data_IF_912885300671
#
_entry.id   IF_912885300671
#
_cell.length_a   1.000
_cell.length_b   1.000
_cell.length_c   1.000
_cell.angle_alpha   90.00
_cell.angle_beta   90.00
_cell.angle_gamma   90.00
#
_symmetry.space_group_name_H-M   'P 1'
#
loop_
_entity.id
_entity.type
_entity.pdbx_description
1 polymer ?
#
# COMPACT_ATOMS: atom_id res chain seq x y z
N UNK A 1 19.92 -1.90 -33.19
CA UNK A 1 19.15 -1.01 -34.11
C UNK A 1 18.19 -0.63 -32.87
N UNK A 2 17.56 0.71 -32.61
CA UNK A 2 16.33 0.75 -31.78
C UNK A 2 15.39 0.39 -32.08
N UNK A 3 14.40 -0.34 -31.46
CA UNK A 3 12.88 -0.67 -31.26
C UNK A 3 11.90 0.92 -31.66
N UNK A 4 11.32 1.20 -32.93
CA UNK A 4 10.15 1.74 -33.26
C UNK A 4 8.93 2.08 -31.92
N UNK A 5 8.56 3.07 -31.73
CA UNK A 5 7.27 3.47 -30.71
C UNK A 5 6.41 2.66 -31.19
N UNK A 6 6.04 2.19 -32.60
CA UNK A 6 4.99 1.33 -32.89
C UNK A 6 5.32 -0.49 -31.83
N UNK A 7 6.63 -0.59 -32.47
CA UNK A 7 7.20 -1.72 -31.40
C UNK A 7 6.72 -2.13 -30.58
N UNK A 8 7.33 -1.24 -29.63
CA UNK A 8 7.60 -0.64 -28.10
C UNK A 8 6.34 -0.84 -27.63
N UNK A 9 5.23 -0.13 -28.76
CA UNK A 9 3.51 -0.40 -28.04
C UNK A 9 2.96 -1.79 -28.61
N UNK A 10 3.18 -2.54 -29.27
CA UNK A 10 3.27 -4.04 -29.42
C UNK A 10 3.54 -5.05 -28.44
N UNK A 11 4.84 -4.84 -27.77
CA UNK A 11 5.55 -5.19 -26.84
C UNK A 11 4.91 -4.96 -25.40
N UNK A 12 4.28 -3.45 -25.30
CA UNK A 12 3.70 -3.31 -24.19
C UNK A 12 1.90 -3.94 -24.03
N UNK A 13 0.94 -3.71 -25.19
CA UNK A 13 0.32 -4.49 -24.98
C UNK A 13 0.22 -6.06 -25.11
N UNK A 14 1.28 -6.82 -25.62
CA UNK A 14 1.31 -8.06 -25.44
C UNK A 14 1.75 -8.61 -23.70
N UNK A 15 2.22 -7.25 -23.01
CA UNK A 15 2.88 -7.51 -21.75
C UNK A 15 1.72 -7.41 -21.13
N UNK A 16 0.97 -6.30 -21.16
CA UNK A 16 -0.61 -6.53 -20.35
C UNK A 16 -1.17 -7.13 -21.13
N UNK A 17 -1.50 -7.64 -21.77
CA UNK A 17 -2.69 -8.59 -22.31
C UNK A 17 -2.32 -9.93 -21.47
N UNK A 18 -1.08 -10.61 -21.28
CA UNK A 18 -0.35 -11.49 -20.94
C UNK A 18 -0.74 -11.34 -18.74
N UNK A 19 -1.01 -10.43 -18.64
CA UNK A 19 -1.59 -10.27 -16.99
C UNK A 19 -0.86 -9.75 -16.54
N UNK A 20 -0.20 -8.64 -17.17
CA UNK A 20 1.15 -7.53 -16.37
C UNK A 20 0.54 -6.16 -16.34
N UNK A 21 -0.20 -5.69 -15.13
CA UNK A 21 -1.07 -4.53 -14.83
C UNK A 21 -0.24 -3.26 -14.50
N UNK A 22 0.72 -3.50 -13.99
CA UNK A 22 1.57 -2.58 -12.89
C UNK A 22 2.71 -2.12 -13.73
N UNK A 23 2.34 -0.78 -13.56
CA UNK A 23 3.07 -0.01 -14.79
C UNK A 23 4.63 -0.13 -15.16
N UNK A 24 5.00 -0.11 -13.23
CA UNK A 24 6.73 -0.39 -12.92
C UNK A 24 7.14 -1.70 -13.65
N UNK A 25 6.14 -3.02 -13.33
CA UNK A 25 6.65 -4.35 -13.92
C UNK A 25 6.76 -4.17 -15.10
N UNK A 26 5.88 -3.91 -15.51
CA UNK A 26 5.39 -3.51 -17.04
C UNK A 26 6.32 -3.20 -18.01
N UNK A 27 7.01 -1.86 -17.74
CA UNK A 27 8.10 -1.07 -18.03
C UNK A 27 9.75 -2.17 -18.15
N UNK A 28 9.61 -2.97 -17.14
CA UNK A 28 10.68 -2.98 -16.80
C UNK A 28 10.78 -4.62 -17.39
N UNK A 29 9.76 -5.07 -17.84
CA UNK A 29 9.57 -6.44 -18.76
C UNK A 29 9.85 -6.00 -20.57
N UNK A 30 9.01 -4.75 -20.85
CA UNK A 30 9.03 -4.30 -21.80
C UNK A 30 10.63 -3.45 -22.48
N UNK A 31 11.21 -3.33 -21.46
CA UNK A 31 12.87 -3.24 -21.97
C UNK A 31 13.38 -4.17 -22.13
N UNK A 32 13.28 -5.00 -21.36
CA UNK A 32 14.25 -6.77 -21.58
C UNK A 32 13.45 -7.39 -22.67
N UNK A 33 12.22 -7.13 -23.25
CA UNK A 33 11.68 -7.72 -24.52
C UNK A 33 12.57 -6.63 -25.91
N UNK A 34 12.57 -5.61 -25.39
CA UNK A 34 13.57 -4.42 -26.73
C UNK A 34 14.58 -5.00 -26.90
N UNK A 35 14.88 -4.79 -25.62
CA UNK A 35 16.86 -5.69 -25.72
C UNK A 35 17.05 -6.60 -26.83
N UNK A 36 16.44 -7.82 -26.18
CA UNK A 36 16.82 -8.90 -27.05
C UNK A 36 16.05 -8.71 -28.32
N UNK A 37 14.78 -7.73 -28.63
CA UNK A 37 14.44 -7.81 -30.21
C UNK A 37 14.97 -6.93 -30.85
N UNK A 38 16.24 -5.77 -30.54
CA UNK A 38 17.09 -5.40 -30.68
C UNK A 38 18.38 -5.77 -31.54
N UNK A 39 18.96 -6.73 -30.54
CA UNK A 39 19.57 -7.96 -30.83
C UNK A 39 19.40 -8.65 -31.72
N UNK A 40 18.26 -9.31 -31.84
CA UNK A 40 17.94 -10.15 -33.02
C UNK A 40 17.83 -9.15 -34.46
N UNK A 41 16.97 -8.16 -34.69
CA UNK A 41 16.47 -7.01 -35.39
C UNK A 41 18.22 -6.75 -36.42
N UNK A 42 19.70 -6.40 -35.45
CA UNK A 42 20.62 -6.22 -35.89
C UNK A 42 21.27 -7.65 -36.80
N UNK A 43 21.32 -8.72 -36.18
CA UNK A 43 21.07 -10.19 -36.76
C UNK A 43 20.46 -10.55 -38.34
N UNK A 44 19.07 -10.29 -37.80
CA UNK A 44 18.18 -10.58 -38.98
C UNK A 44 17.23 -9.49 -39.21
N UNK A 45 16.89 -8.72 -40.19
CA UNK A 45 16.28 -7.80 -40.12
C UNK A 45 15.12 -7.71 -40.80
N UNK A 46 14.59 -9.05 -41.12
CA UNK A 46 13.01 -9.72 -41.64
C UNK A 46 12.46 -10.39 -40.80
N UNK A 47 13.63 -10.04 -39.44
CA UNK A 47 12.15 -11.07 -38.62
C UNK A 47 10.85 -10.95 -37.86
N UNK A 48 10.31 -12.25 -38.32
CA UNK A 48 8.63 -12.02 -37.16
C UNK A 48 8.76 -11.46 -36.02
N UNK A 49 8.18 -10.13 -36.50
CA UNK A 49 8.43 -9.48 -34.48
C UNK A 49 7.32 -9.87 -33.99
N UNK A 50 6.18 -10.37 -33.96
CA UNK A 50 4.82 -10.54 -33.58
C UNK A 50 4.97 -12.55 -33.02
N UNK A 51 5.90 -13.43 -33.75
CA UNK A 51 6.01 -14.40 -33.86
C UNK A 51 7.42 -14.45 -32.43
N UNK A 52 8.28 -13.40 -32.63
CA UNK A 52 9.57 -13.59 -31.73
C UNK A 52 9.23 -12.71 -30.73
N UNK A 53 7.84 -12.26 -30.17
CA UNK A 53 7.72 -11.62 -29.11
C UNK A 53 6.89 -13.28 -28.19
N UNK A 54 6.42 -14.01 -28.82
CA UNK A 54 6.15 -15.17 -28.33
C UNK A 54 7.04 -16.31 -27.98
N UNK A 55 8.06 -16.11 -28.90
CA UNK A 55 8.81 -16.97 -28.62
C UNK A 55 9.99 -16.47 -27.05
N UNK A 56 10.21 -15.16 -27.23
CA UNK A 56 10.63 -14.74 -26.38
C UNK A 56 10.03 -14.73 -24.82
N UNK A 57 8.78 -14.49 -24.91
CA UNK A 57 7.79 -14.58 -23.19
C UNK A 57 8.09 -16.37 -23.14
N UNK A 58 7.90 -17.36 -24.40
CA UNK A 58 8.15 -19.01 -24.28
C UNK A 58 9.22 -19.07 -23.46
N UNK A 59 10.81 -18.61 -23.91
CA UNK A 59 11.88 -18.53 -22.97
C UNK A 59 12.11 -17.65 -22.00
N UNK A 60 11.12 -16.82 -21.46
CA UNK A 60 11.16 -16.10 -20.96
C UNK A 60 10.91 -16.55 -18.99
N UNK A 61 12.64 -16.62 -18.97
CA UNK A 61 12.96 -17.37 -17.43
C UNK A 61 11.77 -18.72 -17.56
N UNK A 62 12.83 -19.76 -16.37
CA UNK A 62 11.75 -21.07 -16.09
C UNK A 62 10.75 -20.55 -15.33
N UNK A 63 10.53 -19.10 -15.21
CA UNK A 63 9.46 -18.69 -14.23
C UNK A 63 7.90 -18.85 -14.37
N UNK A 64 8.04 -17.29 -15.89
CA UNK A 64 7.29 -16.84 -16.12
C UNK A 64 6.63 -15.99 -15.97
N UNK A 65 5.84 -14.76 -16.59
CA UNK A 65 5.00 -13.65 -15.64
C UNK A 65 4.71 -13.44 -14.82
N UNK A 66 4.24 -14.84 -14.59
CA UNK A 66 3.12 -15.20 -13.02
C UNK A 66 4.27 -15.19 -11.99
N UNK A 67 5.08 -15.82 -12.10
CA UNK A 67 6.11 -15.71 -11.34
C UNK A 67 6.67 -14.76 -10.80
N UNK A 68 7.55 -14.23 -11.86
CA UNK A 68 8.28 -12.82 -11.93
C UNK A 68 7.08 -12.17 -10.97
N UNK A 69 5.86 -11.80 -11.16
CA UNK A 69 4.77 -10.62 -10.48
C UNK A 69 4.84 -11.32 -9.16
N UNK A 70 4.81 -12.50 -9.00
CA UNK A 70 4.35 -12.96 -7.37
C UNK A 70 5.51 -12.53 -6.58
N UNK A 71 6.61 -12.38 -7.20
CA UNK A 71 8.67 -12.56 -6.63
C UNK A 71 8.15 -10.91 -6.54
N UNK A 72 8.02 -10.33 -7.50
CA UNK A 72 8.02 -8.57 -7.61
C UNK A 72 7.15 -8.15 -6.44
N UNK A 73 6.45 -8.74 -6.34
CA UNK A 73 5.17 -8.42 -5.06
C UNK A 73 5.60 -8.60 -4.07
N UNK A 74 5.93 -10.01 -3.67
CA UNK A 74 6.64 -10.51 -2.11
C UNK A 74 7.84 -9.78 -1.79
N UNK A 75 8.69 -9.03 -2.92
CA UNK A 75 9.80 -8.24 -2.43
C UNK A 75 9.18 -6.38 -2.03
N UNK A 76 8.11 -5.78 -2.70
CA UNK A 76 7.48 -4.80 -2.33
C UNK A 76 6.63 -4.89 -1.64
N UNK A 77 6.12 -6.06 -1.00
CA UNK A 77 5.65 -6.49 0.41
C UNK A 77 6.83 -6.33 1.60
N UNK A 78 7.56 -6.75 1.30
CA UNK A 78 8.67 -6.98 2.28
C UNK A 78 9.04 -5.57 2.46
N UNK A 79 9.84 -4.53 1.49
CA UNK A 79 9.79 -3.73 1.83
C UNK A 79 8.77 -2.78 2.15
N UNK A 80 7.63 -2.48 1.92
CA UNK A 80 6.47 -2.05 2.66
C UNK A 80 6.66 -2.04 4.11
N UNK A 81 6.88 -3.80 4.60
CA UNK A 81 6.47 -3.74 5.71
C UNK A 81 7.75 -3.15 6.69
N UNK A 82 8.66 -4.02 6.16
CA UNK A 82 10.24 -3.22 6.94
C UNK A 82 10.02 -1.49 7.05
N UNK A 83 9.42 -0.65 5.79
CA UNK A 83 9.36 0.66 5.88
C UNK A 83 8.38 1.13 6.71
N UNK A 84 7.04 0.42 7.33
CA UNK A 84 6.02 0.84 7.96
C UNK A 84 6.73 0.43 9.20
N UNK A 85 6.94 -0.86 9.99
CA UNK A 85 8.01 -1.03 11.19
C UNK A 85 8.73 -0.07 11.68
N UNK A 86 9.84 0.08 10.61
CA UNK A 86 10.80 1.36 11.01
C UNK A 86 10.05 2.22 11.57
N UNK A 87 9.20 3.04 10.99
CA UNK A 87 8.49 4.04 10.89
C UNK A 87 7.45 4.14 12.24
N UNK A 88 7.05 3.23 12.91
CA UNK A 88 5.82 2.49 13.84
C UNK A 88 6.61 2.72 15.08
N UNK A 89 7.77 2.10 14.66
CA UNK A 89 8.76 1.73 16.41
C UNK A 89 9.29 3.75 16.75
N UNK A 90 9.48 4.33 15.71
CA UNK A 90 10.21 5.71 15.94
C UNK A 90 9.08 6.34 17.04
N UNK A 91 7.84 6.38 17.38
CA UNK A 91 6.78 6.81 17.86
C UNK A 91 7.23 6.33 19.17
N UNK A 92 7.94 4.88 19.74
CA UNK A 92 8.30 4.89 20.67
C UNK A 92 9.90 5.03 21.39
N UNK A 93 10.14 5.77 20.68
CA UNK A 93 11.66 6.45 20.53
C UNK A 93 11.55 8.27 21.16
N UNK A 94 12.41 8.57 21.98
CA UNK A 94 12.77 9.93 22.14
C UNK A 94 12.75 10.99 20.80
N UNK A 95 12.26 12.08 20.54
CA UNK A 95 11.01 12.50 21.78
C UNK A 95 9.92 12.60 21.34
N UNK A 96 9.42 11.45 19.93
CA UNK A 96 8.07 11.34 20.02
C UNK A 96 7.08 10.22 20.63
N UNK A 97 7.85 9.70 21.77
CA UNK A 97 7.35 9.32 22.64
C UNK A 97 6.62 9.96 23.75
N UNK A 98 6.88 11.24 24.29
CA UNK A 98 6.36 11.93 24.58
C UNK A 98 5.14 12.65 24.74
N UNK A 99 4.86 12.64 23.09
CA UNK A 99 4.45 13.02 22.38
C UNK A 99 2.93 11.74 21.72
N UNK A 100 3.45 10.89 22.22
CA UNK A 100 2.46 9.27 22.40
C UNK A 100 1.85 8.82 23.57
N UNK A 101 2.62 9.30 24.67
CA UNK A 101 2.23 9.11 25.63
C UNK A 101 1.51 10.08 26.42
N UNK A 102 1.86 11.42 25.72
CA UNK A 102 0.86 12.62 25.81
C UNK A 102 -0.52 12.56 25.23
N UNK A 103 -0.30 11.69 24.40
CA UNK A 103 -1.75 11.74 23.41
C UNK A 103 -2.30 10.78 24.73
N UNK A 104 -1.80 9.74 24.70
CA UNK A 104 -2.61 8.39 25.54
C UNK A 104 -3.39 9.46 27.11
N UNK A 105 -2.06 10.12 27.55
CA UNK A 105 -2.04 10.79 29.21
C UNK A 105 -3.74 11.43 29.07
N UNK A 106 -3.96 12.06 27.81
CA UNK A 106 -5.08 13.26 27.57
C UNK A 106 -6.23 12.20 27.53
N UNK A 107 -6.41 11.23 27.18
CA UNK A 107 -7.52 10.40 26.16
C UNK A 107 -8.10 9.68 27.75
N UNK A 108 -7.07 9.35 28.19
CA UNK A 108 -7.02 8.80 30.03
C UNK A 108 -7.95 9.90 30.85
N UNK A 109 -7.46 10.87 30.89
CA UNK A 109 -7.98 11.99 31.71
C UNK A 109 -9.56 12.58 31.51
N UNK A 110 -9.30 12.43 29.99
CA UNK A 110 -10.82 12.60 29.06
C UNK A 110 -11.80 11.40 29.89
N UNK A 111 -11.43 10.38 28.79
CA UNK A 111 -12.17 9.63 29.77
C UNK A 111 -12.43 8.75 31.14
N UNK A 112 -11.84 9.85 32.04
CA UNK A 112 -12.44 10.14 33.17
C UNK A 112 -12.87 10.50 34.00
N UNK A 113 -13.74 12.09 32.85
CA UNK A 113 -14.15 12.98 33.04
C UNK A 113 -15.71 12.21 33.08
N UNK A 114 -15.88 11.33 32.06
CA UNK A 114 -16.83 10.48 31.58
C UNK A 114 -17.68 9.89 32.74
N UNK A 115 -18.81 10.73 32.78
CA UNK A 115 -20.15 9.44 33.76
C UNK A 115 -20.01 7.87 33.30
N UNK A 116 -20.31 8.18 32.06
CA UNK A 116 -20.87 6.64 31.36
C UNK A 116 -19.35 6.50 30.32
N UNK A 117 -18.95 5.26 30.56
CA UNK A 117 -17.86 5.23 29.98
C UNK A 117 -18.04 4.47 28.42
N UNK A 118 -19.67 3.94 28.23
CA UNK A 118 -19.97 3.42 27.30
C UNK A 118 -20.04 4.57 26.25
N UNK A 119 -20.55 5.82 26.51
CA UNK A 119 -20.50 6.46 25.81
C UNK A 119 -19.10 7.81 25.38
N UNK A 120 -18.06 6.90 25.84
CA UNK A 120 -16.97 7.93 25.64
C UNK A 120 -16.21 7.08 24.57
N UNK A 121 -16.37 5.52 24.66
CA UNK A 121 -16.08 4.71 23.65
C UNK A 121 -16.46 4.32 22.58
N UNK A 122 -18.27 4.74 22.99
CA UNK A 122 -18.55 5.01 21.18
C UNK A 122 -18.50 5.91 20.74
N UNK A 123 -18.18 7.04 21.33
CA UNK A 123 -17.87 8.82 20.18
C UNK A 123 -16.45 8.18 19.92
N UNK A 124 -15.34 7.49 20.75
CA UNK A 124 -14.17 7.41 20.35
C UNK A 124 -14.02 6.21 18.78
N UNK A 125 -14.63 5.30 18.76
CA UNK A 125 -14.68 4.25 17.68
C UNK A 125 -15.17 5.08 16.70
N UNK A 126 -17.18 6.06 16.54
CA UNK A 126 -17.60 6.81 15.68
C UNK A 126 -15.97 7.95 14.98
N UNK A 127 -15.48 8.38 15.82
CA UNK A 127 -14.28 9.07 15.38
C UNK A 127 -13.28 8.34 14.76
N UNK A 128 -12.86 7.19 15.28
CA UNK A 128 -11.94 6.10 14.79
C UNK A 128 -12.49 6.01 13.12
N UNK A 129 -13.30 5.93 13.33
CA UNK A 129 -14.16 4.75 11.73
C UNK A 129 -14.47 6.22 10.89
N UNK A 130 -14.65 7.66 11.37
CA UNK A 130 -15.34 8.86 10.05
C UNK A 130 -13.57 9.42 9.98
N UNK A 131 -12.62 9.33 10.39
CA UNK A 131 -11.15 9.71 10.21
C UNK A 131 -10.70 8.87 8.77
N UNK A 132 -10.71 7.46 9.57
CA UNK A 132 -10.61 6.41 8.68
C UNK A 132 -10.94 6.47 7.27
N UNK A 133 -12.63 6.70 7.07
CA UNK A 133 -13.11 6.87 6.15
C UNK A 133 -12.99 8.25 4.98
N UNK A 134 -12.61 9.19 5.59
CA UNK A 134 -12.37 10.29 5.19
C UNK A 134 -11.13 9.79 4.22
N UNK A 135 -9.81 9.66 5.45
CA UNK A 135 -8.82 9.39 4.24
C UNK A 135 -8.85 8.27 3.45
N UNK A 136 -9.63 7.56 3.68
CA UNK A 136 -9.85 6.36 2.24
C UNK A 136 -10.67 6.64 1.13
N UNK A 137 -11.79 7.87 1.67
CA UNK A 137 -12.27 8.57 0.44
C UNK A 137 -11.50 9.60 0.07
N UNK A 138 -10.34 9.92 0.40
CA UNK A 138 -9.03 10.93 0.00
C UNK A 138 -8.54 10.55 -1.00
N UNK A 139 -8.01 9.05 -1.16
CA UNK A 139 -7.07 8.31 -1.90
C UNK A 139 -8.09 7.59 -2.81
N UNK A 140 -9.25 7.21 -2.69
CA UNK A 140 -10.38 6.79 -4.33
C UNK A 140 -10.70 7.80 -4.67
N UNK A 141 -11.34 9.06 -4.33
CA UNK A 141 -12.06 9.83 -5.09
C UNK A 141 -11.08 10.59 -6.31
N UNK A 142 -9.99 10.59 -6.02
CA UNK A 142 -8.90 11.41 -7.24
C UNK A 142 -8.19 10.33 -7.94
N UNK A 143 -9.07 9.32 -8.81
CA UNK A 143 -8.41 8.17 -9.86
C UNK A 143 -8.73 8.66 -11.03
N UNK A 144 -8.79 10.02 -11.62
CA UNK A 144 -8.30 10.11 -12.67
C UNK A 144 -7.14 9.06 -13.41
N UNK A 145 -7.33 8.32 -14.90
CA UNK A 145 -6.52 7.91 -15.49
C UNK A 145 -4.95 8.01 -14.96
N UNK A 146 -4.81 6.87 -14.07
CA UNK A 146 -3.36 6.87 -13.15
C UNK A 146 -2.87 5.61 -13.68
N UNK A 147 -1.43 5.33 -14.30
CA UNK A 147 -0.95 4.37 -13.76
C UNK A 147 -1.06 3.35 -13.10
N UNK A 148 -1.19 2.39 -12.90
CA UNK A 148 -1.28 1.35 -11.36
C UNK A 148 0.23 0.67 -11.07
N UNK A 149 0.65 1.68 -10.09
CA UNK A 149 2.24 1.52 -9.81
C UNK A 149 2.48 0.00 -8.73
N UNK A 150 2.61 -1.11 -8.96
CA UNK A 150 2.94 -2.23 -7.78
C UNK A 150 3.21 -1.72 -6.41
N UNK A 151 4.18 -0.81 -6.52
CA UNK A 151 4.69 -0.29 -5.39
C UNK A 151 3.45 0.49 -4.40
N UNK A 152 2.70 1.10 -5.27
CA UNK A 152 1.47 2.63 -4.81
C UNK A 152 0.53 1.79 -4.20
N UNK A 153 0.36 0.54 -5.70
CA UNK A 153 -0.89 -0.57 -5.12
C UNK A 153 -0.74 -1.05 -3.82
N UNK A 154 0.44 -1.46 -3.04
CA UNK A 154 0.59 -2.13 -2.25
C UNK A 154 0.11 -1.25 -0.74
N UNK A 155 0.55 0.09 -0.94
CA UNK A 155 0.17 0.80 0.11
C UNK A 155 -1.24 0.93 0.55
N UNK A 156 -2.14 0.49 -1.03
CA UNK A 156 -4.15 0.83 -0.90
C UNK A 156 -4.28 -0.16 0.12
N UNK A 157 -3.78 -1.52 -0.57
CA UNK A 157 -3.80 -2.80 0.23
C UNK A 157 -3.60 -2.89 1.83
N UNK A 158 -2.67 -2.05 2.00
CA UNK A 158 -2.38 -1.93 3.42
C UNK A 158 -3.84 -0.94 4.12
N UNK A 159 -3.97 -0.30 3.37
CA UNK A 159 -5.07 1.10 3.85
C UNK A 159 -6.26 0.31 4.44
N UNK A 160 -6.59 -0.78 2.97
CA UNK A 160 -7.48 -1.26 3.14
C UNK A 160 -7.75 -2.15 4.92
N UNK A 161 -6.45 -2.84 5.27
CA UNK A 161 -6.44 -3.76 6.35
C UNK A 161 -6.54 -2.86 7.50
N UNK A 162 -5.91 -1.52 7.31
CA UNK A 162 -5.96 -1.02 8.38
C UNK A 162 -7.53 -0.48 8.21
N UNK A 163 -8.35 -0.12 7.41
CA UNK A 163 -9.75 0.12 7.22
C UNK A 163 -10.91 -0.69 8.36
N UNK A 164 -10.06 -2.28 7.73
CA UNK A 164 -11.04 -3.09 8.79
C UNK A 164 -10.63 -3.45 9.95
N UNK A 165 -8.96 -3.09 10.22
CA UNK A 165 -9.34 -2.94 11.95
C UNK A 165 -9.83 -2.36 12.66
N UNK A 166 -9.90 -0.76 11.88
CA UNK A 166 -10.59 0.35 12.63
C UNK A 166 -12.37 -0.41 12.72
N UNK A 167 -12.71 -0.97 11.57
CA UNK A 167 -14.31 -1.80 11.60
C UNK A 167 -14.06 -2.23 12.71
N UNK A 168 -13.15 -3.43 12.65
CA UNK A 168 -13.15 -4.62 13.61
C UNK A 168 -13.35 -3.89 15.33
N UNK A 169 -12.34 -2.57 15.61
CA UNK A 169 -12.11 -2.06 16.66
C UNK A 169 -14.00 -1.50 16.90
N UNK A 170 -14.58 -0.63 15.75
CA UNK A 170 -15.72 0.12 16.73
C UNK A 170 -16.93 -1.60 17.12
N UNK A 171 -16.78 -2.23 15.89
CA UNK A 171 -17.47 -3.76 16.70
C UNK A 171 -16.97 -4.26 18.12
N UNK A 172 -15.78 -4.32 18.56
CA UNK A 172 -15.34 -4.40 20.16
C UNK A 172 -15.81 -3.53 20.80
N UNK A 173 -16.06 -2.16 20.41
CA UNK A 173 -17.20 -1.45 21.64
C UNK A 173 -18.00 -1.86 21.58
N UNK A 174 -18.75 -2.41 21.04
CA UNK A 174 -20.54 -2.54 20.94
C UNK A 174 -20.46 -4.08 21.40
N UNK A 175 -19.61 -4.87 21.40
CA UNK A 175 -20.21 -6.49 22.12
C UNK A 175 -19.41 -6.12 23.14
N UNK A 176 -18.43 -5.03 23.97
CA UNK A 176 -18.27 -4.93 25.53
C UNK A 176 -20.07 -4.71 26.34
N UNK A 177 -19.75 -5.85 27.20
CA UNK A 177 -20.65 -5.90 28.18
C UNK A 177 -20.71 -4.73 29.57
N UNK A 178 -22.17 -4.38 29.73
CA UNK A 178 -21.78 -2.88 31.27
C UNK A 178 -20.23 -3.49 32.18
N UNK A 179 -20.19 -4.75 32.59
CA UNK A 179 -19.17 -4.34 33.88
C UNK A 179 -17.75 -4.54 33.03
N UNK A 180 -17.76 -4.58 31.65
CA UNK A 180 -16.47 -4.64 30.92
C UNK A 180 -16.08 -3.22 31.08
N UNK A 181 -16.93 -1.84 30.89
CA UNK A 181 -17.28 -0.69 30.92
C UNK A 181 -16.71 -0.22 32.05
N UNK A 182 -17.15 -1.02 33.61
CA UNK A 182 -16.24 -0.75 34.73
C UNK A 182 -15.20 -1.63 35.33
N UNK A 183 -14.64 -2.26 34.20
CA UNK A 183 -13.41 -2.32 34.71
C UNK A 183 -11.97 -1.73 34.10
N UNK A 184 -11.48 -1.08 34.77
CA UNK A 184 -10.32 -0.35 34.36
C UNK A 184 -9.11 -0.95 33.51
N UNK A 185 -9.07 -2.39 33.83
CA UNK A 185 -7.77 -2.72 32.96
C UNK A 185 -8.88 -2.85 31.35
N UNK A 186 -9.84 -3.68 31.41
CA UNK A 186 -10.76 -3.50 29.73
C UNK A 186 -10.57 -2.25 29.15
N UNK A 187 -10.97 -1.22 30.19
CA UNK A 187 -10.88 0.41 29.23
C UNK A 187 -9.30 0.91 28.57
N UNK A 188 -7.92 0.32 29.69
CA UNK A 188 -7.01 1.18 29.83
C UNK A 188 -6.37 -0.10 28.48
N UNK A 189 -6.65 -1.56 28.36
CA UNK A 189 -6.79 -1.93 27.17
C UNK A 189 -7.15 -1.76 25.37
N UNK A 190 -8.09 -1.18 25.35
CA UNK A 190 -8.99 -0.58 24.92
C UNK A 190 -8.71 0.61 24.40
N UNK A 191 -8.51 1.53 25.29
CA UNK A 191 -7.48 2.74 24.92
C UNK A 191 -6.29 2.65 24.24
N UNK A 192 -5.63 1.58 24.32
CA UNK A 192 -3.95 1.26 24.18
C UNK A 192 -4.50 0.74 22.69
N UNK A 193 -5.34 0.27 22.68
CA UNK A 193 -5.58 -0.16 21.07
C UNK A 193 -5.52 0.88 19.99
N UNK A 194 -6.49 1.78 20.65
CA UNK A 194 -7.39 2.58 19.83
C UNK A 194 -5.81 3.75 19.34
N UNK A 195 -4.88 3.95 20.72
CA UNK A 195 -3.98 4.65 20.35
C UNK A 195 -2.74 4.02 19.09
N UNK A 196 -2.91 2.96 19.35
CA UNK A 196 -2.45 2.08 18.37
C UNK A 196 -2.61 2.14 16.93
N UNK A 197 -3.70 2.10 16.73
CA UNK A 197 -4.67 2.22 15.72
C UNK A 197 -4.37 3.54 14.78
N UNK A 198 -4.04 4.60 15.60
CA UNK A 198 -4.23 5.88 15.17
C UNK A 198 -2.43 5.96 14.46
N UNK A 199 -1.61 5.40 15.29
CA UNK A 199 -0.50 5.50 15.12
C UNK A 199 0.57 4.25 13.80
N UNK A 200 -0.43 3.47 14.09
CA UNK A 200 -0.78 2.80 12.81
C UNK A 200 -0.55 3.15 11.67
N UNK A 201 -2.11 4.12 11.51
CA UNK A 201 -2.45 4.61 10.15
C UNK A 201 -1.43 5.61 9.65
N UNK A 202 -1.05 6.53 10.90
CA UNK A 202 -0.23 7.51 10.33
C UNK A 202 1.15 6.62 9.84
N UNK A 203 1.75 5.87 10.32
CA UNK A 203 2.53 4.73 9.76
C UNK A 203 2.52 4.80 8.42
N UNK A 204 1.36 4.05 7.50
CA UNK A 204 0.85 4.12 6.54
C UNK A 204 1.03 5.04 6.06
N UNK A 205 0.47 5.97 6.35
CA UNK A 205 0.04 7.35 5.24
C UNK A 205 1.66 8.09 5.15
N UNK A 206 2.69 7.93 6.01
CA UNK A 206 3.92 8.42 5.68
C UNK A 206 4.37 7.62 4.90
N UNK A 207 4.24 6.24 4.79
CA UNK A 207 5.23 5.08 3.64
C UNK A 207 4.57 5.16 2.49
N UNK A 208 3.01 5.60 2.75
CA UNK A 208 2.29 6.11 0.99
C UNK A 208 3.12 7.20 0.28
N UNK A 209 2.71 7.90 1.07
CA UNK A 209 3.69 9.90 0.70
C UNK A 209 5.00 9.62 0.06
N UNK A 210 5.99 8.97 0.59
CA UNK A 210 7.22 8.46 0.68
C UNK A 210 7.54 7.58 -0.83
N UNK A 211 6.63 6.31 -0.91
CA UNK A 211 6.62 5.47 -1.90
C UNK A 211 6.12 6.17 -3.12
N UNK A 212 5.37 6.84 -3.33
CA UNK A 212 4.80 7.90 -4.19
C UNK A 212 5.55 8.98 -4.55
N UNK A 213 6.16 9.49 -3.86
CA UNK A 213 7.44 10.58 -4.25
C UNK A 213 8.44 9.53 -4.99
N UNK A 214 9.25 8.44 -4.33
CA UNK A 214 9.90 7.83 -5.17
C UNK A 214 9.23 7.05 -6.58
N UNK A 215 8.23 6.50 -6.91
CA UNK A 215 7.91 6.42 -7.94
C UNK A 215 7.72 7.87 -8.66
N UNK A 216 7.23 9.01 -8.25
CA UNK A 216 7.27 10.09 -8.92
C UNK A 216 8.70 10.53 -9.79
N UNK A 217 9.71 10.29 -8.69
CA UNK A 217 11.09 10.69 -9.01
C UNK A 217 11.74 9.53 -10.25
N UNK A 218 11.28 8.19 -9.94
CA UNK A 218 11.73 7.62 -11.32
C UNK A 218 11.23 7.33 -12.65
N UNK A 219 9.34 7.81 -12.35
CA UNK A 219 8.75 7.97 -13.55
C UNK A 219 8.16 9.02 -13.40
N UNK A 220 9.18 10.49 -14.06
CA UNK A 220 8.69 12.22 -13.88
C UNK A 220 7.36 12.34 -14.85
N UNK A 221 7.74 11.47 -15.96
CA UNK A 221 6.35 11.85 -16.93
C UNK A 221 5.26 11.13 -16.92
N UNK A 222 4.83 10.08 -15.85
CA UNK A 222 3.88 9.64 -15.72
C UNK A 222 2.81 9.70 -14.60
N UNK A 223 1.62 9.99 -14.63
CA UNK A 223 0.75 10.71 -13.60
C UNK A 223 0.21 9.21 -12.28
N UNK A 224 0.84 9.57 -11.37
CA UNK A 224 0.84 8.97 -10.30
C UNK A 224 -0.17 8.91 -8.77
#
# INVERSE_FOLDING_TARGET
>A
MDLTKAQLLQIDNYVYVSGIKYYDVRTEIVDHFANILEEKLDKTPDLDFKKEIQNIHRNFSDRGFSKLLKEKTSAVQKQFYKMFFKHLITFFKLPKIIISGALFYVLYLLMNRFQDKENFFAIISYLCFAVVMLLFFSLFINRKKKEIFLKTNMNNTFFLFVNFGSTYFVNTATFRTHESFLNPVHNIIHLTVFVLLILSFWSCYHVYKLNKKEVQKQYPKVIV
#
